data_IF_699379602454
#
_entry.id   IF_699379602454
#
_cell.length_a   1.000
_cell.length_b   1.000
_cell.length_c   1.000
_cell.angle_alpha   90.00
_cell.angle_beta   90.00
_cell.angle_gamma   90.00
#
_symmetry.space_group_name_H-M   'P 1'
#
loop_
_entity.id
_entity.type
_entity.pdbx_description
1 polymer ?
#
# COMPACT_ATOMS: atom_id res chain seq x y z
N UNK A 1 24.36 -0.66 17.18
CA UNK A 1 23.00 -1.08 16.23
C UNK A 1 22.58 -2.91 16.16
N UNK A 2 22.60 -3.50 16.65
CA UNK A 2 22.40 -5.11 16.95
C UNK A 2 21.30 -5.96 17.23
N UNK A 3 20.15 -5.23 18.00
CA UNK A 3 19.34 -5.48 18.87
C UNK A 3 17.83 -6.38 18.46
N UNK A 4 17.68 -6.62 17.07
CA UNK A 4 16.66 -6.99 16.11
C UNK A 4 16.97 -7.99 15.30
N UNK A 5 18.30 -8.66 15.59
CA UNK A 5 18.61 -9.60 14.36
C UNK A 5 17.92 -10.74 14.24
N UNK A 6 17.55 -11.47 15.63
CA UNK A 6 16.54 -12.47 15.80
C UNK A 6 15.23 -11.85 15.71
N UNK A 7 14.38 -10.73 16.06
CA UNK A 7 13.56 -10.30 16.33
C UNK A 7 12.07 -11.30 14.96
N UNK A 8 11.63 -11.99 14.85
CA UNK A 8 10.88 -12.44 14.17
C UNK A 8 9.77 -12.07 14.20
N UNK A 9 9.18 -10.47 13.44
CA UNK A 9 7.51 -10.22 13.76
C UNK A 9 6.82 -11.19 13.04
N UNK A 10 5.55 -12.01 13.86
CA UNK A 10 4.65 -12.19 13.07
C UNK A 10 3.65 -11.81 12.02
N UNK A 11 3.16 -12.49 11.34
CA UNK A 11 1.91 -11.79 10.94
C UNK A 11 0.41 -11.59 11.68
N UNK A 12 0.14 -12.10 12.40
CA UNK A 12 -0.58 -11.87 13.33
C UNK A 12 -0.10 -10.54 14.27
N UNK A 13 1.04 -10.65 14.59
CA UNK A 13 1.32 -9.36 15.39
C UNK A 13 1.28 -7.89 14.48
N UNK A 14 1.40 -8.29 13.03
CA UNK A 14 1.25 -6.85 12.16
C UNK A 14 -0.26 -6.33 12.16
N UNK A 15 -0.96 -7.85 11.78
CA UNK A 15 -2.30 -7.75 11.86
C UNK A 15 -2.82 -6.79 12.96
N UNK A 16 -2.43 -7.37 14.40
CA UNK A 16 -3.28 -6.52 15.14
C UNK A 16 -2.89 -5.12 15.56
N UNK A 17 -2.05 -4.74 15.20
CA UNK A 17 -0.74 -2.92 14.88
C UNK A 17 -2.44 -2.00 14.08
N UNK A 18 -3.05 -3.22 12.77
CA UNK A 18 -3.84 -2.51 12.18
C UNK A 18 -5.11 -2.45 12.70
N UNK A 19 -5.92 -1.27 14.24
CA UNK A 19 -7.02 -1.57 14.70
C UNK A 19 -8.21 -1.77 14.03
N UNK A 20 -8.76 -2.90 14.12
CA UNK A 20 -10.15 -3.32 13.79
C UNK A 20 -11.32 -1.82 13.73
N UNK A 21 -11.05 -1.24 14.87
CA UNK A 21 -11.88 0.05 15.08
C UNK A 21 -11.59 1.00 13.79
N UNK A 22 -10.53 1.10 13.64
CA UNK A 22 -9.72 2.21 12.34
C UNK A 22 -10.61 1.89 10.84
N UNK A 23 -10.67 0.37 10.52
CA UNK A 23 -11.38 -0.24 9.36
C UNK A 23 -12.56 -0.04 9.67
N UNK A 24 -13.31 -0.60 10.37
CA UNK A 24 -14.83 -0.17 10.35
C UNK A 24 -15.15 1.55 10.66
N UNK A 25 -14.59 2.28 11.31
CA UNK A 25 -14.49 3.49 11.25
C UNK A 25 -14.33 4.01 9.48
N UNK A 26 -13.36 3.78 9.40
CA UNK A 26 -13.08 4.10 7.63
C UNK A 26 -14.36 3.43 6.62
N UNK A 27 -14.70 1.92 6.69
CA UNK A 27 -15.78 1.60 6.17
C UNK A 27 -17.09 2.83 6.09
N UNK A 28 -17.07 3.22 7.11
CA UNK A 28 -18.55 3.81 7.83
C UNK A 28 -18.12 5.44 6.89
N UNK A 29 -17.20 5.95 7.05
CA UNK A 29 -17.67 7.40 6.54
C UNK A 29 -16.91 7.09 5.39
N UNK A 30 -16.19 6.41 4.56
CA UNK A 30 -15.43 6.70 3.16
C UNK A 30 -16.40 5.97 1.74
N UNK A 31 -17.34 5.55 2.43
CA UNK A 31 -18.82 4.84 1.53
C UNK A 31 -17.74 3.79 0.77
N UNK A 32 -16.58 2.89 1.23
CA UNK A 32 -15.34 2.48 0.47
C UNK A 32 -16.34 0.41 0.37
N UNK A 33 -17.86 0.41 1.03
CA UNK A 33 -18.84 -0.89 0.96
C UNK A 33 -19.78 -0.73 0.02
N UNK A 34 -20.27 0.60 -0.55
CA UNK A 34 -20.96 0.84 -1.38
C UNK A 34 -21.29 0.14 -2.62
N UNK A 35 -22.44 -0.61 -2.07
CA UNK A 35 -22.51 -1.87 -3.52
C UNK A 35 -21.71 -3.40 -3.03
N UNK A 36 -20.78 -3.47 -2.14
CA UNK A 36 -20.00 -4.22 -2.05
C UNK A 36 -20.91 -5.77 -1.01
N UNK A 37 -21.13 -6.95 -1.56
CA UNK A 37 -21.88 -7.89 -1.11
C UNK A 37 -21.00 -8.67 0.10
N UNK A 38 -19.75 -9.08 -0.10
CA UNK A 38 -18.98 -10.08 0.24
C UNK A 38 -17.42 -9.51 0.68
N UNK A 39 -16.95 -8.84 -0.51
CA UNK A 39 -15.83 -8.20 -0.39
C UNK A 39 -15.17 -6.69 0.19
N UNK A 40 -15.63 -6.72 1.22
CA UNK A 40 -16.27 -5.34 2.37
C UNK A 40 -14.80 -4.83 1.76
N UNK A 41 -13.97 -3.58 2.48
CA UNK A 41 -12.95 -2.73 2.52
C UNK A 41 -12.58 -3.36 3.68
N UNK A 42 -12.76 -3.74 4.62
CA UNK A 42 -11.91 -4.49 5.93
C UNK A 42 -11.31 -5.73 5.49
N UNK A 43 -12.01 -6.93 4.33
CA UNK A 43 -11.23 -8.48 4.27
C UNK A 43 -10.54 -8.06 3.17
N UNK A 44 -10.93 -7.09 1.90
CA UNK A 44 -9.92 -7.15 0.71
C UNK A 44 -8.48 -5.78 1.15
N UNK A 45 -8.70 -5.71 2.58
CA UNK A 45 -7.58 -5.14 3.25
C UNK A 45 -6.55 -6.12 3.32
N UNK A 46 -7.20 -7.08 4.36
CA UNK A 46 -6.65 -8.27 5.00
C UNK A 46 -6.16 -9.15 3.75
N UNK A 47 -7.10 -9.31 2.92
CA UNK A 47 -6.64 -10.34 1.81
C UNK A 47 -5.35 -9.91 1.10
N UNK A 48 -5.41 -8.72 0.68
CA UNK A 48 -4.41 -8.35 0.21
C UNK A 48 -2.72 -7.86 0.77
N UNK A 49 -2.93 -7.60 2.35
CA UNK A 49 -2.07 -7.56 3.28
C UNK A 49 -1.38 -9.19 3.32
N UNK A 50 -2.02 -10.20 3.75
CA UNK A 50 -2.03 -11.24 3.84
C UNK A 50 -0.86 -11.98 2.85
N UNK A 51 -1.47 -11.78 1.46
CA UNK A 51 -1.17 -12.37 -0.10
C UNK A 51 0.46 -11.61 0.02
N UNK A 52 0.66 -10.53 0.15
CA UNK A 52 2.05 -10.07 -0.04
C UNK A 52 2.70 -10.42 1.17
N UNK A 53 2.01 -10.82 2.10
CA UNK A 53 3.23 -11.32 3.15
C UNK A 53 3.31 -12.81 2.62
N UNK A 54 2.56 -13.50 2.41
CA UNK A 54 2.41 -14.78 2.23
C UNK A 54 2.44 -15.73 0.85
N UNK A 55 2.80 -15.05 -0.16
CA UNK A 55 3.12 -15.47 -0.99
C UNK A 55 3.95 -14.80 -2.14
N UNK A 56 4.90 -15.69 -2.84
CA UNK A 56 5.93 -15.00 -3.54
C UNK A 56 5.45 -14.46 -4.91
N UNK A 57 4.23 -14.61 -5.50
CA UNK A 57 3.35 -14.07 -6.30
C UNK A 57 2.12 -13.29 -6.16
N UNK A 58 1.43 -11.72 -6.24
CA UNK A 58 0.30 -11.88 -6.11
C UNK A 58 -0.29 -12.05 -7.32
N UNK A 59 -1.49 -12.45 -7.69
CA UNK A 59 -2.27 -12.85 -8.37
C UNK A 59 -3.90 -12.41 -8.24
N UNK A 60 -4.76 -12.12 -8.81
CA UNK A 60 -5.93 -12.79 -8.69
C UNK A 60 -6.62 -13.82 -8.16
N UNK A 61 -6.10 -15.05 -8.90
CA UNK A 61 -6.31 -16.45 -8.52
C UNK A 61 -5.45 -16.68 -7.59
N UNK A 62 -4.46 -16.07 -6.80
CA UNK A 62 -3.65 -16.54 -5.40
C UNK A 62 -4.74 -16.11 -4.72
N UNK A 63 -5.55 -14.52 -4.53
CA UNK A 63 -6.54 -13.73 -4.10
C UNK A 63 -7.37 -14.76 -3.69
N UNK A 64 -7.95 -15.35 -4.62
CA UNK A 64 -9.26 -16.04 -4.68
C UNK A 64 -8.92 -17.16 -4.13
N UNK A 65 -8.22 -17.91 -4.14
CA UNK A 65 -7.68 -19.34 -3.64
C UNK A 65 -7.52 -19.02 -1.91
N UNK A 66 -6.26 -17.71 -1.49
CA UNK A 66 -6.30 -17.70 -0.27
C UNK A 66 -7.75 -16.79 0.19
N UNK A 67 -8.28 -16.52 -0.27
CA UNK A 67 -9.58 -16.29 0.31
C UNK A 67 -10.61 -17.46 0.56
N UNK A 68 -10.75 -18.54 -0.26
CA UNK A 68 -11.11 -19.41 -0.28
C UNK A 68 -10.91 -20.61 0.88
N UNK A 69 -9.62 -20.48 1.40
CA UNK A 69 -8.77 -21.53 2.12
C UNK A 69 -9.62 -21.21 3.31
N UNK A 70 -9.76 -22.66 4.41
CA UNK A 70 -10.12 -23.00 5.61
C UNK A 70 -8.93 -22.13 6.43
N UNK A 71 -7.48 -21.93 6.46
CA UNK A 71 -6.97 -21.20 6.53
C UNK A 71 -7.04 -19.72 6.88
N UNK A 72 -6.82 -18.95 5.84
CA UNK A 72 -7.62 -17.58 5.79
C UNK A 72 -8.81 -17.27 6.64
N UNK A 73 -10.05 -18.09 5.77
CA UNK A 73 -11.20 -17.93 6.84
C UNK A 73 -10.74 -18.33 8.52
N UNK A 74 -10.42 -18.67 8.79
CA UNK A 74 -9.96 -19.23 10.57
C UNK A 74 -9.52 -17.86 10.72
N UNK A 75 -8.66 -17.70 10.41
CA UNK A 75 -7.87 -16.25 11.38
C UNK A 75 -8.72 -15.00 10.84
N UNK A 76 -9.28 -14.70 9.48
CA UNK A 76 -9.94 -13.71 10.05
C UNK A 76 -11.48 -13.38 10.44
N UNK A 77 -12.22 -14.75 10.89
CA UNK A 77 -13.52 -15.36 10.92
C UNK A 77 -14.27 -15.13 9.76
N UNK A 78 -14.29 -16.03 9.15
CA UNK A 78 -14.85 -15.79 7.72
C UNK A 78 -15.89 -16.87 7.55
N UNK A 79 -17.40 -16.92 7.41
CA UNK A 79 -17.75 -17.99 6.81
C UNK A 79 -17.48 -19.13 6.04
N UNK A 80 -17.70 -20.32 6.18
CA UNK A 80 -17.33 -21.19 5.35
C UNK A 80 -17.97 -21.46 4.08
N UNK A 81 -18.96 -21.09 4.00
CA UNK A 81 -19.55 -20.76 2.54
C UNK A 81 -19.69 -18.98 2.09
N UNK A 82 -18.89 -18.31 2.63
CA UNK A 82 -18.35 -17.05 2.06
C UNK A 82 -17.20 -17.49 0.98
N UNK A 83 -17.55 -17.27 -0.36
CA UNK A 83 -16.54 -17.45 -1.35
C UNK A 83 -16.53 -16.34 -2.48
N UNK A 84 -15.34 -16.38 -3.09
CA UNK A 84 -15.25 -15.42 -3.95
C UNK A 84 -14.85 -15.73 -5.11
N UNK A 85 -14.96 -15.34 -6.27
CA UNK A 85 -14.54 -15.38 -8.02
C UNK A 85 -13.14 -14.53 -8.12
N UNK A 86 -12.40 -14.57 -8.83
CA UNK A 86 -11.55 -13.84 -9.42
C UNK A 86 -11.92 -12.72 -9.87
N UNK A 87 -13.19 -12.82 -10.99
CA UNK A 87 -13.87 -11.75 -11.39
C UNK A 87 -14.76 -10.78 -10.57
N UNK A 88 -15.18 -11.40 -9.22
CA UNK A 88 -15.19 -10.67 -7.98
C UNK A 88 -14.41 -9.73 -7.45
N UNK A 89 -13.26 -10.20 -7.50
CA UNK A 89 -11.65 -9.06 -7.08
C UNK A 89 -11.35 -8.31 -8.03
N UNK A 90 -11.27 -8.85 -9.75
CA UNK A 90 -11.08 -7.87 -10.31
C UNK A 90 -12.35 -6.64 -10.62
N UNK A 91 -13.29 -6.63 -10.32
CA UNK A 91 -14.23 -5.86 -9.88
C UNK A 91 -14.53 -5.29 -9.15
N UNK A 92 -14.03 -5.77 -7.86
CA UNK A 92 -14.13 -5.26 -6.68
C UNK A 92 -12.10 -3.71 -6.65
N UNK A 93 -11.30 -4.22 -7.36
CA UNK A 93 -10.16 -3.61 -7.69
C UNK A 93 -10.39 -2.64 -8.54
N UNK A 94 -11.47 -2.86 -9.33
CA UNK A 94 -11.76 -1.61 -10.57
C UNK A 94 -12.69 -0.40 -9.61
N UNK A 95 -13.16 -0.86 -8.52
CA UNK A 95 -13.99 0.42 -8.00
C UNK A 95 -13.64 0.87 -6.68
N UNK A 96 -12.84 -0.03 -6.46
CA UNK A 96 -12.61 0.69 -4.74
C UNK A 96 -11.98 2.08 -4.60
N UNK A 97 -11.59 3.03 -4.00
CA UNK A 97 -11.59 4.00 -4.09
C UNK A 97 -10.16 3.60 -2.77
N UNK A 98 -9.17 3.89 -3.89
CA UNK A 98 -7.70 3.67 -2.85
C UNK A 98 -7.23 5.02 -1.80
N UNK A 99 -8.40 6.12 -1.76
CA UNK A 99 -8.10 6.61 -0.76
C UNK A 99 -8.57 6.21 1.01
N UNK A 100 -9.14 5.28 0.84
CA UNK A 100 -9.58 4.23 1.85
C UNK A 100 -8.08 3.55 2.41
N UNK A 101 -7.54 3.15 1.18
CA UNK A 101 -6.25 2.65 1.64
C UNK A 101 -4.72 3.45 2.09
N UNK A 102 -4.62 4.72 1.95
CA UNK A 102 -4.01 5.79 2.20
C UNK A 102 -4.34 6.21 3.46
N UNK A 103 -5.85 6.28 3.91
CA UNK A 103 -6.31 6.56 5.21
C UNK A 103 -5.59 6.14 6.28
N UNK A 104 -6.06 4.48 5.77
CA UNK A 104 -5.19 3.24 6.64
C UNK A 104 -3.49 3.68 7.15
N UNK A 105 -2.68 3.66 5.50
CA UNK A 105 -1.31 4.03 6.11
C UNK A 105 -1.34 5.02 6.72
N UNK A 106 -1.31 6.04 6.38
CA UNK A 106 -1.31 7.89 7.08
C UNK A 106 -1.53 7.43 8.58
N UNK A 107 -2.73 6.90 9.47
CA UNK A 107 -3.18 6.77 10.54
C UNK A 107 -1.89 5.80 11.00
N UNK A 108 -1.86 4.65 10.43
CA UNK A 108 -0.37 4.04 10.56
C UNK A 108 0.87 4.34 11.09
N UNK A 109 1.43 5.31 9.89
CA UNK A 109 2.44 6.34 9.93
C UNK A 109 2.48 7.20 11.19
N UNK A 110 1.50 7.74 11.44
CA UNK A 110 1.46 8.54 12.34
C UNK A 110 1.53 7.76 13.94
N UNK A 111 0.77 6.65 13.95
CA UNK A 111 1.03 5.83 15.00
C UNK A 111 2.57 5.53 15.51
N UNK A 112 2.93 5.24 14.45
CA UNK A 112 4.72 4.84 14.42
C UNK A 112 5.48 5.85 14.53
N UNK A 113 5.63 7.00 13.82
CA UNK A 113 5.82 8.25 13.86
C UNK A 113 6.41 8.74 15.54
N UNK A 114 5.34 8.66 16.31
CA UNK A 114 5.30 8.95 17.23
C UNK A 114 5.92 8.49 18.23
N UNK A 115 5.87 6.99 18.00
CA UNK A 115 7.39 5.92 18.63
C UNK A 115 8.63 6.19 18.64
N UNK A 116 8.35 7.05 17.54
CA UNK A 116 10.47 7.18 17.58
C UNK A 116 10.56 8.36 18.46
N UNK A 117 11.78 8.33 19.28
CA UNK A 117 12.09 9.71 19.69
C UNK A 117 12.52 11.21 19.02
N UNK A 118 12.01 12.27 19.00
CA UNK A 118 12.15 13.18 18.57
C UNK A 118 14.02 13.36 18.34
N UNK A 119 14.49 12.97 19.55
CA UNK A 119 16.36 13.04 19.19
C UNK A 119 16.39 12.09 18.46
N UNK A 120 16.09 10.89 18.18
CA UNK A 120 16.66 9.92 17.14
C UNK A 120 16.34 10.26 15.70
N UNK A 121 14.77 10.92 15.55
CA UNK A 121 14.75 11.43 14.40
C UNK A 121 15.25 13.09 14.28
N UNK A 122 15.86 13.82 15.29
CA UNK A 122 16.80 14.72 15.13
C UNK A 122 18.18 14.93 14.16
N UNK A 123 18.44 13.42 14.64
CA UNK A 123 20.03 12.95 14.29
C UNK A 123 20.06 13.02 12.56
N UNK A 124 18.84 12.77 11.88
CA UNK A 124 18.28 12.51 10.64
C UNK A 124 17.77 13.62 10.04
N UNK A 125 18.03 15.00 10.42
CA UNK A 125 17.06 15.96 10.20
C UNK A 125 17.15 16.84 8.83
N UNK A 126 17.26 15.77 7.75
CA UNK A 126 17.78 15.45 6.08
C UNK A 126 16.12 14.15 6.00
N UNK A 127 15.45 15.21 5.33
CA UNK A 127 14.40 14.32 4.47
C UNK A 127 15.00 13.69 2.74
N UNK A 128 15.19 12.31 3.34
CA UNK A 128 16.35 11.70 2.02
C UNK A 128 15.04 11.60 1.29
N UNK A 129 15.42 11.67 -0.33
CA UNK A 129 14.05 11.47 -1.31
C UNK A 129 14.86 10.70 -2.29
N UNK A 130 14.41 9.64 -2.52
CA UNK A 130 14.90 8.42 -3.53
C UNK A 130 14.15 8.26 -4.87
N UNK A 131 14.29 8.07 -5.83
CA UNK A 131 13.30 7.63 -6.98
C UNK A 131 13.92 6.17 -8.18
N UNK A 132 12.35 5.60 -8.23
CA UNK A 132 13.08 4.68 -9.08
C UNK A 132 12.02 4.56 -10.12
N UNK A 133 12.01 4.01 -11.34
CA UNK A 133 11.42 4.13 -12.38
C UNK A 133 10.91 2.42 -13.04
N UNK A 134 9.77 2.34 -12.27
CA UNK A 134 9.23 0.54 -12.82
C UNK A 134 8.11 0.73 -14.52
N UNK A 135 8.76 -0.29 -15.05
CA UNK A 135 8.64 -0.43 -16.60
C UNK A 135 7.53 -1.72 -16.60
N UNK A 136 7.75 -2.40 -15.50
CA UNK A 136 7.02 -3.63 -15.89
C UNK A 136 4.95 -3.67 -15.48
N UNK A 137 4.74 -3.10 -14.47
CA UNK A 137 3.87 -2.39 -13.91
C UNK A 137 2.45 -1.90 -14.91
N UNK A 138 3.59 -0.74 -15.38
CA UNK A 138 3.23 0.35 -16.09
C UNK A 138 2.94 -0.14 -17.95
N UNK A 139 3.28 -1.50 -18.13
CA UNK A 139 2.55 -2.25 -19.13
C UNK A 139 0.80 -2.24 -19.48
N UNK A 140 0.61 -2.35 -17.87
CA UNK A 140 -1.24 -2.64 -17.80
C UNK A 140 -1.66 -1.06 -17.50
N UNK A 141 -0.65 -0.41 -17.17
CA UNK A 141 -1.35 1.24 -16.80
C UNK A 141 -1.97 1.67 -18.57
N UNK A 142 -2.86 2.60 -18.08
CA UNK A 142 -4.13 3.40 -19.42
C UNK A 142 -2.81 4.72 -19.77
N UNK A 143 -2.15 5.12 -18.63
CA UNK A 143 -1.24 6.36 -18.73
C UNK A 143 -0.07 6.10 -18.19
N UNK A 144 1.29 6.83 -18.56
CA UNK A 144 2.57 6.50 -18.18
C UNK A 144 3.30 7.25 -18.90
N UNK A 145 4.72 7.42 -19.06
CA UNK A 145 6.08 8.10 -19.83
C UNK A 145 6.08 7.13 -20.87
N UNK A 146 5.76 7.61 -21.59
CA UNK A 146 6.15 6.43 -23.17
C UNK A 146 7.11 6.62 -23.81
N UNK A 147 7.80 5.45 -23.93
CA UNK A 147 8.84 4.75 -24.61
C UNK A 147 9.37 4.62 -25.77
N UNK A 148 8.04 4.86 -26.87
CA UNK A 148 7.66 4.68 -27.81
C UNK A 148 7.83 3.49 -28.31
N UNK A 149 7.94 2.47 -28.07
CA UNK A 149 8.23 1.25 -27.92
C UNK A 149 7.02 0.13 -27.68
N UNK A 150 6.04 1.32 -27.34
CA UNK A 150 4.56 0.11 -26.73
C UNK A 150 4.75 -0.16 -25.33
N UNK A 151 6.00 0.59 -24.63
CA UNK A 151 6.39 0.12 -22.88
C UNK A 151 6.03 1.50 -22.46
N UNK A 152 5.15 1.37 -21.63
CA UNK A 152 4.85 2.70 -20.74
C UNK A 152 5.89 2.82 -19.44
N UNK A 153 6.16 4.00 -18.75
CA UNK A 153 7.41 3.85 -17.14
C UNK A 153 6.02 4.71 -16.37
N UNK A 154 5.99 4.58 -14.67
CA UNK A 154 6.20 4.99 -14.27
C UNK A 154 7.30 5.56 -13.25
N UNK A 155 7.18 6.46 -12.85
CA UNK A 155 8.52 7.06 -11.84
C UNK A 155 7.73 7.41 -10.24
N UNK A 156 8.53 6.82 -9.57
CA UNK A 156 8.13 6.62 -8.09
C UNK A 156 9.20 7.39 -7.35
N UNK A 157 8.74 8.37 -6.63
CA UNK A 157 10.11 9.09 -6.00
C UNK A 157 9.28 9.19 -4.33
N UNK A 158 9.87 8.57 -3.46
CA UNK A 158 9.78 8.28 -1.78
C UNK A 158 10.66 8.86 -0.61
N UNK A 159 9.82 9.88 -0.17
CA UNK A 159 10.60 10.50 0.76
C UNK A 159 10.78 9.80 1.99
N UNK A 160 11.99 9.91 2.85
CA UNK A 160 12.30 9.20 4.16
C UNK A 160 12.47 10.36 5.19
N UNK A 161 11.96 10.63 6.00
CA UNK A 161 12.27 11.19 7.51
C UNK A 161 13.53 10.59 8.58
N UNK A 162 13.85 9.68 7.65
CA UNK A 162 15.50 9.23 8.45
C UNK A 162 14.97 7.87 8.47
N UNK A 163 13.62 7.46 8.56
CA UNK A 163 13.26 6.11 9.84
C UNK A 163 11.77 5.53 8.54
N UNK A 164 11.07 6.57 8.37
CA UNK A 164 10.22 5.92 7.30
C UNK A 164 9.87 6.26 6.18
N UNK A 165 9.11 6.18 5.62
CA UNK A 165 8.50 6.81 4.03
C UNK A 165 7.67 7.83 4.48
N UNK A 166 8.26 8.90 4.47
CA UNK A 166 6.56 10.04 5.03
C UNK A 166 6.03 10.65 3.79
N UNK A 167 6.41 10.38 2.58
CA UNK A 167 5.52 11.01 1.38
C UNK A 167 6.13 9.83 0.06
N UNK A 168 5.04 9.88 -1.10
CA UNK A 168 5.34 9.40 -2.10
C UNK A 168 4.40 10.33 -2.81
N UNK A 169 5.69 10.79 -4.09
CA UNK A 169 5.18 11.62 -5.43
C UNK A 169 5.17 10.05 -6.62
N UNK A 170 3.83 10.59 -7.78
CA UNK A 170 3.90 9.32 -8.47
C UNK A 170 3.84 10.45 -10.03
N UNK A 171 5.14 10.23 -10.68
CA UNK A 171 4.74 11.04 -11.98
C UNK A 171 4.99 9.96 -13.06
N UNK A 172 4.05 10.13 -13.72
CA UNK A 172 2.87 9.52 -15.11
C UNK A 172 3.15 10.27 -16.19
N UNK A 173 3.66 11.28 -16.37
CA UNK A 173 3.59 12.41 -17.70
C UNK A 173 5.21 12.54 -18.32
N UNK A 174 5.00 12.69 -19.38
CA UNK A 174 6.35 12.50 -20.22
C UNK A 174 7.45 13.68 -19.89
N UNK A 175 7.11 14.53 -19.44
CA UNK A 175 7.85 15.44 -19.18
C UNK A 175 9.00 14.98 -17.45
N UNK A 176 8.13 13.96 -16.87
CA UNK A 176 8.80 13.51 -16.04
C UNK A 176 10.19 11.99 -15.99
N UNK A 177 9.69 12.12 -17.80
CA UNK A 177 10.88 10.92 -17.64
C UNK A 177 12.68 11.52 -17.68
N UNK A 178 12.84 12.65 -17.43
CA UNK A 178 14.18 13.54 -16.55
C UNK A 178 13.72 13.38 -15.43
N UNK A 179 15.08 13.20 -14.57
CA UNK A 179 14.57 13.43 -13.06
C UNK A 179 15.01 14.54 -12.75
N UNK A 180 16.00 15.70 -13.37
CA UNK A 180 15.84 16.57 -13.12
C UNK A 180 14.84 17.29 -12.94
N UNK A 181 13.81 17.23 -13.59
CA UNK A 181 12.52 17.88 -13.26
C UNK A 181 11.94 16.91 -12.49
N UNK A 182 11.78 15.75 -12.07
CA UNK A 182 10.95 15.06 -11.08
C UNK A 182 11.79 14.71 -9.92
N UNK A 183 12.73 15.25 -9.32
CA UNK A 183 13.36 15.46 -8.15
C UNK A 183 13.41 16.30 -7.43
N UNK A 184 13.22 17.52 -8.15
CA UNK A 184 13.37 19.16 -7.52
C UNK A 184 11.85 19.04 -7.43
N UNK A 185 11.22 18.71 -7.91
CA UNK A 185 9.85 18.98 -7.61
C UNK A 185 8.94 17.91 -6.48
N UNK A 186 9.45 16.58 -5.79
CA UNK A 186 9.05 15.80 -5.64
C UNK A 186 10.22 16.50 -3.46
N UNK A 187 11.36 16.87 -3.94
CA UNK A 187 11.98 17.76 -3.09
C UNK A 187 11.05 19.20 -2.55
N UNK A 188 10.85 19.76 -3.00
CA UNK A 188 10.07 21.03 -3.08
C UNK A 188 8.40 20.79 -2.30
N UNK A 189 7.87 19.21 -2.96
CA UNK A 189 6.76 19.15 -2.31
C UNK A 189 6.94 18.57 -0.40
N UNK A 190 7.35 18.92 -0.37
CA UNK A 190 8.41 17.71 1.40
C UNK A 190 8.19 19.54 2.06
N UNK A 191 9.02 20.37 1.46
CA UNK A 191 8.80 21.72 1.84
C UNK A 191 7.50 22.36 2.11
N UNK A 192 6.88 22.06 0.88
CA UNK A 192 5.71 22.62 1.20
C UNK A 192 4.38 22.42 1.98
N UNK A 193 4.60 21.26 2.39
CA UNK A 193 3.65 20.43 3.58
C UNK A 193 4.00 21.02 5.49
#
# INVERSE_FOLDING_TARGET
MSVFKDHKISLKQILEFVPRALLSHLSATTKVDYYSKVLHGEKMFYLLLFCIFDNEKLSQRTLEDTFNSSGFKALFGLGEEEKIRRSSISERLSKIDPNYFKEIYEYIYERFSSLYDKTETEKYNLIRVDSTIVSHASSRLKEGIDQKNGKKLVKFSFSFDGILPSAVEIFNTQKYSSEEVALPEAILNQVKK
#
